data_IF_677162716922
#
_entry.id   IF_677162716922
#
_cell.length_a   1.000
_cell.length_b   1.000
_cell.length_c   1.000
_cell.angle_alpha   90.00
_cell.angle_beta   90.00
_cell.angle_gamma   90.00
#
_symmetry.space_group_name_H-M   'P 1'
#
loop_
_entity.id
_entity.type
_entity.pdbx_description
1 polymer ?
#
# COMPACT_ATOMS: atom_id res chain seq x y z
N UNK A 1 -29.09 12.08 19.42
CA UNK A 1 -30.32 11.54 19.94
C UNK A 1 -30.02 10.17 21.07
N UNK A 2 -30.54 10.59 22.13
CA UNK A 2 -29.73 9.44 23.10
C UNK A 2 -30.69 8.03 22.84
N UNK A 3 -30.08 7.11 22.75
CA UNK A 3 -30.43 5.64 22.43
C UNK A 3 -31.74 5.44 24.01
N UNK A 4 -33.09 5.04 23.51
CA UNK A 4 -33.97 4.79 24.62
C UNK A 4 -33.07 3.60 25.10
N UNK A 5 -32.42 3.05 25.14
CA UNK A 5 -31.53 1.81 26.02
C UNK A 5 -30.60 2.04 27.10
N UNK A 6 -30.16 3.55 26.66
CA UNK A 6 -29.10 4.51 27.48
C UNK A 6 -29.48 5.35 28.47
N UNK A 7 -31.17 5.69 27.80
CA UNK A 7 -32.17 6.43 28.94
C UNK A 7 -32.61 5.81 29.89
N UNK A 8 -33.23 4.28 29.28
CA UNK A 8 -33.46 3.53 30.86
C UNK A 8 -32.57 3.09 31.57
N UNK A 9 -31.27 3.18 31.03
CA UNK A 9 -29.50 2.64 31.88
C UNK A 9 -29.78 3.94 32.77
N UNK A 10 -29.89 5.43 32.48
CA UNK A 10 -29.58 6.59 33.30
C UNK A 10 -30.77 6.43 34.07
N UNK A 11 -31.96 5.95 34.16
CA UNK A 11 -32.85 6.48 34.88
C UNK A 11 -32.65 5.00 35.99
N UNK A 12 -31.98 4.22 35.67
CA UNK A 12 -32.18 2.64 36.89
C UNK A 12 -30.63 2.92 37.88
N UNK A 13 -30.09 3.98 37.00
CA UNK A 13 -28.77 4.84 37.59
C UNK A 13 -28.90 5.36 38.80
N UNK A 14 -30.29 6.70 38.11
CA UNK A 14 -30.62 7.82 39.16
C UNK A 14 -31.49 7.25 40.14
N UNK A 15 -32.25 6.21 40.23
CA UNK A 15 -33.21 6.28 40.99
C UNK A 15 -32.45 4.63 41.89
N UNK A 16 -31.75 4.08 40.59
CA UNK A 16 -31.06 3.19 41.91
C UNK A 16 -30.17 3.10 42.86
N UNK A 17 -29.01 4.06 42.50
CA UNK A 17 -28.46 5.24 43.65
C UNK A 17 -28.83 5.03 45.23
N UNK A 18 -29.96 6.29 45.05
CA UNK A 18 -30.86 6.79 46.29
C UNK A 18 -31.93 5.86 46.99
N UNK A 19 -32.37 4.34 46.13
CA UNK A 19 -32.93 3.12 46.93
C UNK A 19 -32.20 3.05 47.60
N UNK A 20 -31.08 2.27 47.03
CA UNK A 20 -29.35 1.95 47.60
C UNK A 20 -28.83 2.17 49.15
N UNK A 21 -28.82 3.69 48.91
CA UNK A 21 -28.19 4.25 49.87
C UNK A 21 -29.29 4.48 51.72
N UNK A 22 -30.87 4.71 50.83
CA UNK A 22 -31.74 4.32 51.41
C UNK A 22 -32.13 2.79 52.86
N UNK A 23 -31.88 1.72 51.52
CA UNK A 23 -31.75 0.14 52.18
C UNK A 23 -31.15 -0.37 52.94
N UNK A 24 -30.01 0.49 52.26
CA UNK A 24 -28.60 0.32 52.75
C UNK A 24 -28.61 -0.47 54.40
N UNK A 25 -28.75 0.65 55.29
CA UNK A 25 -29.15 0.55 56.66
C UNK A 25 -29.71 -0.85 57.25
N UNK A 26 -30.57 -1.34 56.99
CA UNK A 26 -31.88 -2.67 57.23
C UNK A 26 -31.09 -3.79 56.29
N UNK A 27 -30.42 -3.74 55.12
CA UNK A 27 -29.88 -4.81 54.45
C UNK A 27 -29.08 -5.56 55.33
N UNK A 28 -29.16 -7.25 54.71
CA UNK A 28 -27.91 -7.55 54.90
C UNK A 28 -26.61 -7.35 54.49
N UNK A 29 -25.51 -8.27 54.81
CA UNK A 29 -24.51 -8.00 54.50
C UNK A 29 -24.24 -8.25 53.39
N UNK A 30 -24.63 -9.87 53.01
CA UNK A 30 -24.86 -10.12 51.77
C UNK A 30 -25.33 -9.58 50.11
N UNK A 31 -27.14 -8.79 51.22
CA UNK A 31 -27.52 -7.53 50.15
C UNK A 31 -26.58 -7.03 49.56
N UNK A 32 -26.22 -6.08 50.64
CA UNK A 32 -25.74 -4.78 50.12
C UNK A 32 -24.44 -5.06 49.45
N UNK A 33 -23.29 -6.06 49.39
CA UNK A 33 -22.60 -6.16 47.92
C UNK A 33 -23.07 -6.67 47.01
N UNK A 34 -24.10 -7.74 46.88
CA UNK A 34 -24.83 -7.95 45.78
C UNK A 34 -25.47 -6.86 45.01
N UNK A 35 -26.24 -6.25 46.17
CA UNK A 35 -26.79 -4.52 45.26
C UNK A 35 -25.54 -3.37 44.58
N UNK A 36 -24.62 -3.44 45.35
CA UNK A 36 -23.51 -2.62 45.10
C UNK A 36 -22.91 -3.07 43.78
N UNK A 37 -23.02 -4.12 43.81
CA UNK A 37 -21.94 -4.97 42.44
C UNK A 37 -22.92 -4.94 41.63
N UNK A 38 -24.40 -4.94 41.14
CA UNK A 38 -25.24 -4.63 40.08
C UNK A 38 -25.08 -3.18 39.76
N UNK A 39 -24.59 -2.23 41.01
CA UNK A 39 -25.22 -0.98 40.64
C UNK A 39 -23.70 -0.58 39.95
N UNK A 40 -22.87 -1.17 40.45
CA UNK A 40 -21.45 -0.80 39.60
C UNK A 40 -21.62 -1.43 38.28
N UNK A 41 -22.39 -2.73 37.89
CA UNK A 41 -22.32 -2.99 36.36
C UNK A 41 -23.06 -2.32 35.56
N UNK A 42 -24.08 -1.53 36.21
CA UNK A 42 -25.30 -0.75 35.37
C UNK A 42 -24.36 0.53 34.98
N UNK A 43 -23.23 0.66 36.10
CA UNK A 43 -22.78 1.98 35.75
C UNK A 43 -21.48 1.86 34.42
N UNK A 44 -21.09 0.74 34.65
CA UNK A 44 -19.71 0.00 33.69
C UNK A 44 -20.08 -0.07 32.49
N UNK A 45 -21.69 -0.74 32.14
CA UNK A 45 -22.11 -0.76 30.90
C UNK A 45 -22.65 0.75 30.35
N UNK A 46 -23.21 1.76 31.88
CA UNK A 46 -23.56 2.94 31.52
C UNK A 46 -21.99 3.84 30.35
N UNK A 47 -20.69 3.23 30.97
CA UNK A 47 -19.60 3.63 30.61
C UNK A 47 -18.86 3.58 29.17
N UNK A 48 -19.02 2.35 29.03
CA UNK A 48 -18.60 1.30 27.42
C UNK A 48 -19.71 1.49 26.87
N UNK A 49 -20.96 1.62 26.57
CA UNK A 49 -21.92 1.73 25.69
C UNK A 49 -21.67 2.78 25.17
N UNK A 50 -20.81 3.87 25.47
CA UNK A 50 -20.99 4.88 24.69
C UNK A 50 -19.88 5.34 23.55
N UNK A 51 -19.39 3.99 23.51
CA UNK A 51 -18.40 4.19 22.14
C UNK A 51 -19.24 3.55 20.89
N UNK A 52 -19.13 4.60 20.46
CA UNK A 52 -20.24 4.54 18.67
C UNK A 52 -19.28 3.69 18.25
N UNK A 53 -19.94 2.46 17.27
CA UNK A 53 -19.34 1.33 16.51
C UNK A 53 -18.87 1.91 15.56
N UNK A 54 -17.13 1.62 15.55
CA UNK A 54 -16.50 2.57 14.51
C UNK A 54 -17.11 2.46 12.92
N UNK A 55 -17.45 3.52 12.34
CA UNK A 55 -18.07 3.73 11.04
C UNK A 55 -17.11 2.36 9.82
N UNK A 56 -18.23 1.65 9.56
CA UNK A 56 -18.10 0.83 8.58
C UNK A 56 -17.53 1.41 7.16
N UNK A 57 -16.43 1.38 6.27
CA UNK A 57 -16.54 2.15 5.40
C UNK A 57 -17.26 2.32 4.35
N UNK A 58 -17.39 3.03 4.20
CA UNK A 58 -18.65 3.56 2.96
C UNK A 58 -18.51 2.41 1.62
N UNK A 59 -19.16 1.36 1.39
CA UNK A 59 -19.03 1.26 0.25
C UNK A 59 -19.24 2.22 -0.47
N UNK A 60 -18.40 1.81 -1.51
CA UNK A 60 -18.64 2.87 -2.96
C UNK A 60 -19.81 2.98 -4.22
N UNK A 61 -21.05 3.53 -4.03
CA UNK A 61 -21.69 3.39 -5.10
C UNK A 61 -21.04 3.64 -5.92
N UNK A 62 -21.38 2.71 -7.27
CA UNK A 62 -20.93 2.80 -8.60
C UNK A 62 -21.40 4.00 -8.93
N UNK A 63 -20.59 5.22 -9.32
CA UNK A 63 -21.01 5.96 -10.10
C UNK A 63 -21.41 5.58 -11.76
N UNK A 64 -22.20 5.79 -11.78
CA UNK A 64 -22.49 5.47 -13.91
C UNK A 64 -22.26 7.41 -13.88
N UNK A 65 -20.82 7.44 -14.46
CA UNK A 65 -20.38 8.38 -15.30
C UNK A 65 -20.81 8.10 -16.78
N UNK A 66 -21.59 9.07 -17.40
CA UNK A 66 -21.65 8.25 -18.68
C UNK A 66 -20.59 8.81 -19.43
N UNK A 67 -19.69 8.73 -20.20
CA UNK A 67 -18.84 9.21 -20.99
C UNK A 67 -18.85 8.96 -22.59
N UNK A 68 -18.98 9.83 -23.11
CA UNK A 68 -19.61 9.95 -25.35
C UNK A 68 -18.76 8.74 -25.76
N UNK A 69 -18.54 7.73 -26.53
CA UNK A 69 -18.77 6.99 -27.73
C UNK A 69 -16.93 7.25 -28.33
N UNK A 70 -16.39 6.28 -27.90
CA UNK A 70 -15.02 6.12 -28.84
C UNK A 70 -15.50 4.76 -29.17
N UNK A 71 -15.51 3.93 -30.41
CA UNK A 71 -15.14 2.70 -30.92
C UNK A 71 -14.24 2.03 -30.60
N UNK A 72 -14.17 0.94 -29.84
CA UNK A 72 -12.42 0.32 -29.88
C UNK A 72 -12.92 -1.04 -30.11
N UNK A 73 -12.95 -2.02 -31.15
CA UNK A 73 -13.64 -3.15 -31.20
C UNK A 73 -12.76 -4.07 -30.26
N UNK A 74 -12.94 -4.22 -29.22
CA UNK A 74 -12.79 -5.40 -28.35
C UNK A 74 -13.68 -6.38 -28.20
N UNK A 75 -13.17 -7.67 -28.38
CA UNK A 75 -14.20 -9.04 -28.55
C UNK A 75 -15.05 -9.01 -27.25
N UNK A 76 -16.25 -9.42 -27.29
CA UNK A 76 -17.55 -9.67 -26.29
C UNK A 76 -16.66 -9.98 -25.03
N UNK A 77 -17.19 -8.86 -23.98
CA UNK A 77 -16.51 -9.23 -22.53
C UNK A 77 -17.48 -10.76 -22.49
N UNK A 78 -17.05 -11.83 -21.86
CA UNK A 78 -17.22 -13.10 -21.21
C UNK A 78 -18.16 -12.50 -20.13
N UNK A 79 -19.23 -13.03 -19.92
CA UNK A 79 -19.76 -11.91 -18.70
C UNK A 79 -19.49 -13.36 -17.66
N UNK A 80 -18.46 -13.21 -17.12
CA UNK A 80 -18.16 -14.57 -15.61
C UNK A 80 -18.70 -13.57 -15.07
N UNK A 81 -20.22 -13.51 -14.16
CA UNK A 81 -20.56 -13.00 -13.07
C UNK A 81 -20.27 -14.31 -11.73
N UNK A 82 -18.75 -13.89 -11.43
CA UNK A 82 -18.31 -14.42 -10.30
C UNK A 82 -16.87 -13.34 -9.84
N UNK A 83 -17.18 -12.32 -9.43
CA UNK A 83 -15.69 -11.18 -8.79
C UNK A 83 -14.69 -11.95 -8.04
N UNK A 84 -13.67 -11.49 -8.82
CA UNK A 84 -12.06 -12.17 -8.03
C UNK A 84 -12.38 -11.91 -6.41
N UNK A 85 -13.25 -11.05 -5.65
CA UNK A 85 -13.20 -11.00 -4.37
C UNK A 85 -13.97 -12.61 -3.62
N UNK A 86 -15.43 -13.25 -4.71
CA UNK A 86 -15.72 -14.01 -3.92
C UNK A 86 -15.17 -15.39 -4.23
N UNK A 87 -13.76 -15.98 -4.76
CA UNK A 87 -13.09 -16.53 -4.69
C UNK A 87 -12.08 -16.47 -3.61
N UNK A 88 -12.08 -15.27 -2.94
CA UNK A 88 -10.98 -15.31 -1.93
C UNK A 88 -11.80 -15.65 -0.88
N UNK A 89 -13.03 -15.32 -0.34
CA UNK A 89 -13.82 -15.55 0.19
C UNK A 89 -14.31 -17.30 0.86
N UNK A 90 -13.95 -17.95 -0.79
CA UNK A 90 -14.63 -19.23 -0.86
C UNK A 90 -13.48 -20.05 -0.12
N UNK A 91 -12.03 -19.48 -0.12
CA UNK A 91 -10.67 -20.27 -0.19
C UNK A 91 -10.25 -20.15 1.49
N UNK A 92 -11.09 -19.27 1.65
CA UNK A 92 -11.20 -18.73 3.75
C UNK A 92 -11.61 -19.75 4.60
N UNK A 93 -13.08 -20.26 3.70
CA UNK A 93 -13.57 -21.13 4.40
C UNK A 93 -14.16 -22.55 4.06
N UNK A 94 -12.50 -22.92 4.39
CA UNK A 94 -12.19 -24.79 3.94
C UNK A 94 -11.17 -24.74 5.11
N UNK A 95 -11.10 -24.90 6.56
CA UNK A 95 -10.17 -25.54 7.43
C UNK A 95 -11.18 -26.27 8.44
N UNK A 96 -12.12 -26.39 8.31
CA UNK A 96 -12.92 -27.68 9.78
C UNK A 96 -13.45 -28.40 9.14
N UNK A 97 -13.46 -29.64 8.98
CA UNK A 97 -14.01 -30.78 8.96
C UNK A 97 -13.83 -31.26 7.38
N UNK A 98 -12.88 -32.86 7.47
CA UNK A 98 -13.29 -34.08 7.02
C UNK A 98 -14.08 -34.21 5.37
N UNK A 99 -13.09 -34.71 4.45
CA UNK A 99 -13.52 -35.69 3.46
C UNK A 99 -12.45 -36.20 2.43
N UNK A 100 -12.15 -37.15 2.73
CA UNK A 100 -10.70 -37.67 1.60
C UNK A 100 -11.45 -37.72 0.31
N UNK A 101 -10.96 -37.31 -0.68
CA UNK A 101 -11.02 -37.25 -2.08
C UNK A 101 -10.08 -37.09 -2.77
N UNK A 102 -8.99 -37.88 -3.35
CA UNK A 102 -7.97 -38.00 -3.88
C UNK A 102 -8.04 -37.50 -5.32
N UNK A 103 -6.87 -36.75 -5.75
CA UNK A 103 -7.39 -35.91 -7.31
C UNK A 103 -6.37 -37.41 -8.22
N UNK A 104 -7.39 -37.43 -9.02
CA UNK A 104 -6.64 -38.44 -10.30
C UNK A 104 -5.74 -37.41 -10.82
N UNK A 105 -4.27 -38.26 -11.18
CA UNK A 105 -3.97 -37.76 -12.07
C UNK A 105 -4.58 -38.03 -13.14
N UNK A 106 -4.50 -37.08 -14.08
CA UNK A 106 -4.64 -36.73 -15.34
C UNK A 106 -3.31 -36.21 -15.88
N UNK A 107 -2.56 -37.35 -16.93
CA UNK A 107 -1.57 -36.49 -17.65
C UNK A 107 -2.02 -35.53 -19.01
N UNK A 108 -1.32 -34.63 -19.11
CA UNK A 108 -0.91 -34.07 -20.14
C UNK A 108 -0.87 -34.43 -21.40
N UNK A 109 -1.70 -34.43 -22.55
CA UNK A 109 -1.77 -35.08 -23.89
C UNK A 109 -0.52 -34.73 -24.33
N UNK A 110 -0.18 -36.12 -25.27
CA UNK A 110 0.99 -35.82 -25.85
C UNK A 110 0.88 -34.78 -26.98
N UNK A 111 2.09 -34.10 -27.27
CA UNK A 111 2.91 -33.09 -28.16
C UNK A 111 2.72 -33.52 -29.51
N UNK A 112 1.74 -33.29 -30.79
CA UNK A 112 1.96 -33.46 -32.22
C UNK A 112 3.70 -33.77 -32.64
N UNK A 113 4.31 -34.85 -32.95
CA UNK A 113 5.02 -34.35 -33.24
C UNK A 113 5.18 -34.19 -35.00
N UNK A 114 6.01 -32.99 -35.63
CA UNK A 114 6.05 -32.56 -37.17
C UNK A 114 6.29 -33.57 -37.87
N UNK A 115 5.21 -33.80 -38.80
CA UNK A 115 5.97 -34.84 -39.85
C UNK A 115 7.28 -34.49 -40.50
N UNK A 116 8.35 -35.37 -40.92
CA UNK A 116 9.93 -34.93 -41.44
C UNK A 116 9.56 -34.55 -42.92
N UNK A 117 10.46 -33.56 -42.78
CA UNK A 117 10.44 -32.65 -44.29
C UNK A 117 11.21 -33.49 -45.16
N UNK A 118 10.44 -34.18 -46.67
CA UNK A 118 10.69 -34.73 -47.14
C UNK A 118 11.63 -33.26 -48.26
N UNK A 119 13.05 -33.55 -48.63
CA UNK A 119 14.14 -33.51 -49.21
C UNK A 119 13.24 -33.70 -50.68
N UNK A 120 12.50 -32.55 -50.84
CA UNK A 120 12.36 -32.58 -52.56
C UNK A 120 13.54 -31.50 -53.58
N UNK A 121 14.60 -32.16 -54.30
CA UNK A 121 14.94 -31.56 -55.37
C UNK A 121 13.65 -30.48 -56.00
N UNK A 122 13.85 -28.99 -55.85
CA UNK A 122 13.41 -28.49 -56.36
C UNK A 122 14.44 -27.11 -57.06
N UNK A 123 15.27 -26.96 -57.88
CA UNK A 123 15.03 -25.74 -58.35
C UNK A 123 14.24 -24.67 -58.65
N UNK A 124 14.36 -23.44 -58.41
CA UNK A 124 13.76 -22.60 -58.87
C UNK A 124 13.43 -21.24 -58.09
N UNK A 125 14.74 -20.65 -57.13
CA UNK A 125 14.15 -19.18 -56.96
C UNK A 125 14.94 -18.40 -57.41
N UNK A 126 14.52 -17.12 -57.88
CA UNK A 126 15.24 -15.97 -58.28
C UNK A 126 16.61 -15.43 -58.54
N UNK A 127 17.53 -15.99 -59.26
CA UNK A 127 18.90 -15.76 -59.33
C UNK A 127 18.94 -13.77 -59.53
N UNK A 128 19.49 -13.31 -58.01
CA UNK A 128 19.53 -12.05 -58.00
C UNK A 128 20.66 -11.34 -59.13
N UNK A 129 20.65 -10.23 -59.69
CA UNK A 129 21.06 -9.78 -60.93
C UNK A 129 22.85 -9.84 -60.01
N UNK A 130 23.83 -10.17 -60.63
CA UNK A 130 25.07 -10.12 -60.98
C UNK A 130 24.87 -8.47 -61.14
N UNK A 131 26.46 -7.75 -60.53
CA UNK A 131 26.65 -6.27 -61.22
C UNK A 131 27.06 -6.57 -62.74
N UNK A 132 26.87 -5.69 -63.52
CA UNK A 132 28.18 -5.48 -64.51
C UNK A 132 29.31 -5.67 -64.38
N UNK A 133 30.32 -6.52 -64.99
CA UNK A 133 31.56 -5.88 -64.79
C UNK A 133 32.17 -4.99 -66.05
N UNK A 134 32.80 -4.02 -65.47
CA UNK A 134 33.21 -3.29 -66.62
C UNK A 134 34.64 -3.87 -67.26
N UNK A 135 35.25 -3.87 -68.44
CA UNK A 135 36.00 -4.38 -69.39
C UNK A 135 37.11 -3.55 -68.90
N UNK A 136 38.82 -4.10 -68.72
CA UNK A 136 39.86 -3.98 -68.78
C UNK A 136 40.24 -2.97 -67.98
N UNK A 137 41.26 -3.53 -66.62
CA UNK A 137 42.63 -2.59 -66.11
C UNK A 137 42.23 -2.83 -64.45
N UNK A 138 43.06 -3.57 -64.17
CA UNK A 138 43.84 -3.32 -63.24
C UNK A 138 42.34 -3.31 -61.78
N UNK A 139 41.85 -3.93 -61.58
CA UNK A 139 40.61 -4.12 -60.38
C UNK A 139 41.31 -5.02 -59.81
N UNK A 140 42.06 -4.35 -58.05
CA UNK A 140 41.89 -4.91 -57.17
C UNK A 140 40.66 -4.91 -56.54
N UNK A 141 40.40 -6.71 -56.06
CA UNK A 141 38.87 -6.95 -55.84
C UNK A 141 38.93 -6.08 -54.59
N UNK A 142 37.93 -5.01 -54.56
CA UNK A 142 37.83 -4.09 -53.14
C UNK A 142 37.10 -5.41 -52.17
N UNK A 143 37.25 -5.69 -50.85
CA UNK A 143 36.80 -6.56 -49.83
C UNK A 143 35.72 -6.31 -49.88
N UNK A 144 34.66 -6.54 -50.42
CA UNK A 144 33.12 -6.51 -49.75
C UNK A 144 32.70 -7.03 -48.42
N UNK A 145 32.48 -6.35 -47.43
CA UNK A 145 32.21 -6.59 -46.23
C UNK A 145 30.62 -6.07 -46.69
N UNK A 146 29.69 -6.93 -46.04
CA UNK A 146 28.86 -6.91 -45.92
C UNK A 146 28.72 -5.93 -44.31
N UNK A 147 27.66 -5.09 -44.42
CA UNK A 147 27.32 -3.80 -44.18
C UNK A 147 26.56 -3.80 -42.34
N UNK A 148 25.34 -5.52 -43.11
CA UNK A 148 25.30 -6.05 -41.52
C UNK A 148 24.70 -7.40 -41.59
N UNK A 149 24.97 -8.04 -40.62
CA UNK A 149 24.65 -9.35 -40.68
C UNK A 149 23.25 -9.76 -40.47
N UNK A 150 22.43 -10.76 -41.00
CA UNK A 150 21.36 -10.93 -40.50
C UNK A 150 20.82 -11.32 -39.11
N UNK A 151 21.84 -11.97 -38.35
CA UNK A 151 21.73 -12.07 -37.10
C UNK A 151 21.93 -10.93 -36.51
N UNK A 152 22.54 -9.76 -36.70
CA UNK A 152 23.06 -8.45 -36.08
C UNK A 152 21.56 -7.74 -36.05
N UNK A 153 20.42 -7.70 -37.65
CA UNK A 153 19.37 -7.00 -37.40
C UNK A 153 18.76 -7.73 -36.30
N UNK A 154 18.56 -8.59 -36.34
CA UNK A 154 17.26 -9.50 -34.95
C UNK A 154 17.88 -9.00 -34.03
N UNK A 155 19.05 -9.39 -33.23
CA UNK A 155 19.40 -8.64 -32.02
C UNK A 155 19.44 -7.70 -32.08
N UNK A 156 19.54 -6.45 -32.84
CA UNK A 156 19.07 -5.15 -32.57
C UNK A 156 17.12 -5.04 -32.58
N UNK A 157 16.60 -5.71 -32.68
CA UNK A 157 15.13 -5.81 -32.81
C UNK A 157 14.88 -6.30 -31.43
N UNK A 158 15.43 -7.43 -31.06
CA UNK A 158 15.03 -7.78 -29.86
C UNK A 158 15.60 -7.24 -28.50
N UNK A 159 17.14 -6.20 -28.81
CA UNK A 159 17.21 -5.17 -27.78
C UNK A 159 16.48 -4.25 -27.77
N UNK A 160 15.68 -3.98 -29.04
CA UNK A 160 14.92 -2.45 -28.66
C UNK A 160 13.38 -2.89 -28.05
N UNK A 161 12.66 -4.20 -28.28
CA UNK A 161 11.59 -4.93 -27.65
C UNK A 161 12.44 -4.83 -25.92
N UNK A 162 13.54 -5.19 -25.30
CA UNK A 162 13.58 -5.50 -24.59
C UNK A 162 13.82 -4.28 -23.54
N UNK A 163 14.38 -3.22 -24.46
CA UNK A 163 14.33 -1.39 -23.80
C UNK A 163 13.03 -0.95 -23.69
N UNK A 164 11.94 -1.24 -25.13
CA UNK A 164 10.91 -0.63 -24.74
C UNK A 164 9.96 -1.71 -23.65
N UNK A 165 10.21 -2.77 -23.67
CA UNK A 165 9.81 -2.97 -21.55
C UNK A 165 10.28 -3.03 -20.56
N UNK A 166 11.23 -2.47 -20.97
CA UNK A 166 11.93 -1.44 -19.68
C UNK A 166 11.39 -0.56 -19.51
N UNK A 167 11.49 0.34 -20.61
CA UNK A 167 10.87 1.83 -19.84
C UNK A 167 8.78 1.59 -20.05
N UNK A 168 8.37 0.62 -20.26
CA UNK A 168 7.12 0.61 -20.35
C UNK A 168 7.16 0.34 -18.56
N UNK A 169 7.76 -0.52 -17.56
CA UNK A 169 7.77 -1.23 -16.44
C UNK A 169 8.51 -0.74 -15.86
N UNK A 170 9.37 0.82 -16.25
CA UNK A 170 9.63 2.14 -15.66
C UNK A 170 8.33 2.72 -15.02
N UNK A 171 7.88 3.01 -16.14
CA UNK A 171 6.93 3.97 -16.29
C UNK A 171 5.38 3.05 -15.24
N UNK A 172 5.13 2.42 -15.39
CA UNK A 172 4.21 1.47 -14.75
C UNK A 172 4.68 1.80 -13.00
N UNK A 173 5.84 1.49 -12.86
CA UNK A 173 6.52 1.51 -11.31
C UNK A 173 6.60 3.11 -10.75
N UNK A 174 7.03 3.83 -11.63
CA UNK A 174 6.62 5.60 -10.71
C UNK A 174 5.41 6.19 -11.00
N UNK A 175 4.58 5.11 -11.61
CA UNK A 175 2.80 5.84 -11.73
C UNK A 175 2.38 5.53 -9.95
N UNK A 176 3.12 3.88 -10.14
CA UNK A 176 2.25 3.15 -8.79
C UNK A 176 2.46 3.77 -7.42
N UNK A 177 3.92 4.34 -7.81
CA UNK A 177 4.78 4.57 -6.52
C UNK A 177 4.59 6.44 -6.25
N UNK A 178 4.04 6.79 -7.26
CA UNK A 178 3.56 8.10 -6.91
C UNK A 178 1.94 8.02 -6.87
N UNK A 179 1.27 7.49 -6.99
CA UNK A 179 -0.34 6.81 -6.26
C UNK A 179 0.10 6.12 -4.80
N UNK A 180 1.07 5.42 -4.41
CA UNK A 180 1.03 4.81 -3.65
C UNK A 180 1.47 6.33 -2.37
N UNK A 181 2.25 7.00 -2.74
CA UNK A 181 2.79 8.12 -2.03
C UNK A 181 1.29 8.57 -1.49
N UNK A 182 0.62 9.17 -2.63
CA UNK A 182 -0.46 9.91 -2.29
C UNK A 182 -1.40 9.60 -1.20
N UNK A 183 -1.79 8.40 -1.61
CA UNK A 183 -2.83 7.58 -1.07
C UNK A 183 -2.06 7.61 0.79
N UNK A 184 -0.98 7.38 0.85
CA UNK A 184 -0.18 7.68 2.48
C UNK A 184 -0.53 8.92 2.62
N UNK A 185 -0.12 9.49 2.31
CA UNK A 185 -0.51 11.21 2.28
C UNK A 185 -1.93 11.44 2.32
N UNK A 186 -2.85 11.11 2.31
CA UNK A 186 -4.24 11.42 2.37
C UNK A 186 -5.03 10.27 3.43
N UNK A 187 -4.43 9.19 3.74
CA UNK A 187 -4.33 8.54 5.49
C UNK A 187 -3.87 9.38 6.32
N UNK A 188 -2.32 9.97 6.24
CA UNK A 188 -2.14 10.80 6.91
C UNK A 188 -2.63 12.02 7.09
N UNK A 189 -3.25 12.59 6.41
CA UNK A 189 -4.24 13.53 6.51
C UNK A 189 -5.27 13.35 6.89
N UNK A 190 -5.78 12.52 6.39
CA UNK A 190 -7.45 12.06 7.28
C UNK A 190 -7.10 11.39 9.11
N UNK A 191 -5.64 10.54 8.94
CA UNK A 191 -6.15 10.45 10.56
C UNK A 191 -5.51 11.97 11.23
N UNK A 192 -4.93 12.84 11.00
CA UNK A 192 -4.82 14.00 11.36
C UNK A 192 -5.81 14.95 12.16
N UNK A 193 -6.76 14.73 10.83
CA UNK A 193 -8.03 15.19 10.74
C UNK A 193 -9.03 15.09 12.04
N UNK A 194 -8.96 13.53 11.69
CA UNK A 194 -9.01 12.54 13.05
C UNK A 194 -9.19 12.94 14.22
N UNK A 195 -7.92 13.30 14.71
CA UNK A 195 -7.37 13.92 15.62
C UNK A 195 -7.68 15.48 16.15
N UNK A 196 -7.73 15.98 14.90
CA UNK A 196 -8.35 17.71 15.18
C UNK A 196 -10.04 17.56 15.48
N UNK A 197 -10.83 16.63 15.02
CA UNK A 197 -12.28 16.45 15.60
C UNK A 197 -12.42 15.88 17.10
N UNK A 198 -11.53 15.37 17.28
CA UNK A 198 -11.57 15.08 18.97
C UNK A 198 -11.17 15.99 20.06
N UNK A 199 -10.01 16.97 19.69
CA UNK A 199 -9.89 17.68 20.35
C UNK A 199 -10.64 19.03 20.36
N UNK A 200 -11.52 19.39 21.50
CA UNK A 200 -12.54 20.50 21.27
C UNK A 200 -11.88 21.85 20.68
N UNK A 201 -11.18 21.71 20.34
CA UNK A 201 -10.54 23.05 19.11
C UNK A 201 -11.30 23.55 18.15
N UNK A 202 -11.24 25.05 18.49
CA UNK A 202 -12.11 25.47 17.93
C UNK A 202 -11.35 26.03 15.85
N UNK A 203 -11.98 25.44 15.25
CA UNK A 203 -11.97 25.39 13.62
C UNK A 203 -11.18 27.47 13.12
N UNK A 204 -10.26 27.53 13.84
CA UNK A 204 -10.46 29.31 14.01
C UNK A 204 -10.27 29.61 11.82
N UNK A 205 -10.05 28.76 10.91
CA UNK A 205 -9.46 28.56 9.76
C UNK A 205 -10.94 29.04 8.78
N UNK A 206 -12.20 28.17 9.70
CA UNK A 206 -13.62 28.63 9.24
C UNK A 206 -14.25 29.63 9.96
N UNK A 207 -13.96 30.47 11.00
CA UNK A 207 -14.05 31.58 11.42
C UNK A 207 -13.33 32.53 10.87
N UNK A 208 -12.16 32.67 10.56
CA UNK A 208 -11.54 33.63 9.33
C UNK A 208 -11.89 33.55 8.32
N UNK A 209 -13.26 32.69 8.02
CA UNK A 209 -13.47 32.56 6.31
C UNK A 209 -14.53 34.12 6.46
N UNK A 210 -15.27 34.68 7.35
CA UNK A 210 -16.20 35.82 7.30
C UNK A 210 -15.56 36.84 7.64
N UNK A 211 -15.52 37.75 7.07
CA UNK A 211 -15.37 39.26 6.69
C UNK A 211 -15.03 39.93 7.81
N UNK A 212 -16.44 39.59 8.50
CA UNK A 212 -16.76 40.53 9.81
C UNK A 212 -16.48 39.03 10.96
N UNK A 213 -15.40 38.98 11.34
CA UNK A 213 -15.19 37.79 12.40
C UNK A 213 -14.57 38.40 13.69
N UNK A 214 -14.79 39.96 13.70
CA UNK A 214 -14.01 41.18 14.70
C UNK A 214 -13.07 40.69 15.08
N UNK A 215 -12.02 39.61 14.73
CA UNK A 215 -11.35 39.13 15.30
C UNK A 215 -9.56 39.96 14.45
N UNK A 216 -8.47 40.35 15.45
CA UNK A 216 -7.65 40.81 15.21
C UNK A 216 -6.37 39.57 14.42
N UNK A 217 -5.94 39.98 13.24
CA UNK A 217 -4.75 38.89 12.75
C UNK A 217 -3.60 39.25 12.70
N UNK A 218 -2.87 39.13 13.31
CA UNK A 218 -0.96 39.46 13.44
C UNK A 218 -0.32 37.81 12.72
N UNK A 219 0.10 38.22 11.86
CA UNK A 219 1.21 37.66 10.46
C UNK A 219 2.17 37.69 11.41
N UNK A 220 3.02 36.64 11.56
CA UNK A 220 4.27 36.11 11.68
C UNK A 220 4.99 35.12 10.78
N UNK A 221 6.21 35.76 10.07
CA UNK A 221 6.70 36.72 10.00
C UNK A 221 6.04 37.67 9.56
N UNK A 222 6.41 38.85 9.91
CA UNK A 222 5.44 39.77 8.91
C UNK A 222 5.84 39.99 7.28
N UNK A 223 7.47 40.05 7.07
CA UNK A 223 7.20 39.44 5.80
C UNK A 223 7.90 38.03 5.80
N UNK A 224 6.85 37.48 4.78
CA UNK A 224 6.79 36.01 4.34
C UNK A 224 7.32 35.62 3.09
N UNK A 225 8.29 34.98 2.85
CA UNK A 225 8.97 34.42 1.38
C UNK A 225 7.94 33.59 0.63
N UNK A 226 7.31 34.25 -0.28
CA UNK A 226 6.74 33.75 -1.07
C UNK A 226 7.33 32.99 -2.47
N UNK A 227 8.61 32.67 -2.35
CA UNK A 227 8.87 31.66 -3.28
C UNK A 227 8.65 30.32 -3.35
N UNK A 228 8.64 29.94 -1.57
CA UNK A 228 8.59 28.73 -1.63
C UNK A 228 6.98 28.43 -0.70
N UNK A 229 6.83 26.65 -0.77
CA UNK A 229 5.20 26.91 -0.18
C UNK A 229 5.16 27.16 1.31
N UNK A 230 4.06 27.78 1.72
CA UNK A 230 3.93 28.10 3.44
C UNK A 230 3.37 26.64 4.00
N UNK A 231 3.27 26.72 5.05
CA UNK A 231 1.95 26.11 6.06
C UNK A 231 1.79 27.05 6.92
N UNK A 232 0.21 27.19 7.03
CA UNK A 232 0.13 28.43 7.79
C UNK A 232 -0.11 27.64 9.05
N UNK A 233 -0.61 28.27 10.05
CA UNK A 233 -1.43 27.43 11.39
C UNK A 233 -1.83 28.86 12.37
N UNK A 234 -2.91 28.53 12.43
CA UNK A 234 -3.38 29.61 13.16
C UNK A 234 -3.81 29.21 14.79
N UNK A 235 -3.20 30.75 15.59
CA UNK A 235 -3.19 30.39 17.25
C UNK A 235 -3.60 31.79 17.63
N UNK A 236 -5.01 31.37 18.53
CA UNK A 236 -5.68 32.28 19.58
C UNK A 236 -4.77 32.77 20.68
N UNK A 237 -4.36 33.88 21.30
CA UNK A 237 -3.54 34.79 21.93
C UNK A 237 -4.81 34.92 22.80
N UNK A 238 -6.21 35.45 22.70
CA UNK A 238 -6.69 36.50 23.34
C UNK A 238 -7.67 36.21 22.65
N UNK A 239 -9.30 36.18 23.14
CA UNK A 239 -10.42 36.41 23.02
C UNK A 239 -10.36 37.50 21.63
N UNK A 240 -9.95 38.31 21.63
CA UNK A 240 -9.86 38.79 20.10
C UNK A 240 -8.63 39.24 19.14
N UNK A 241 -7.72 38.44 19.30
CA UNK A 241 -6.72 38.08 18.65
C UNK A 241 -6.44 36.78 18.56
N UNK A 242 -5.64 36.67 16.87
CA UNK A 242 -5.36 35.65 16.59
C UNK A 242 -4.02 35.76 15.91
N UNK A 243 -3.10 35.18 15.94
CA UNK A 243 -1.38 35.01 15.19
C UNK A 243 -1.58 34.02 14.30
N UNK A 244 -1.28 34.73 12.96
CA UNK A 244 -1.39 34.02 11.84
C UNK A 244 0.16 33.25 11.38
N UNK A 245 1.09 32.05 11.92
CA UNK A 245 2.17 31.36 11.57
C UNK A 245 1.95 31.59 10.33
N UNK A 246 3.31 31.66 9.93
CA UNK A 246 3.86 31.02 8.14
C UNK A 246 5.20 30.26 8.45
N UNK A 247 5.03 29.05 7.85
CA UNK A 247 6.41 28.06 8.10
C UNK A 247 6.72 28.16 6.58
N UNK A 248 7.78 28.03 6.38
CA UNK A 248 8.26 27.38 4.65
C UNK A 248 8.06 25.81 5.13
N UNK A 249 7.54 25.22 3.80
CA UNK A 249 6.98 23.58 4.00
C UNK A 249 8.63 23.50 3.03
N UNK A 250 9.51 23.16 3.71
CA UNK A 250 10.82 22.50 3.02
C UNK A 250 10.81 21.23 3.20
N UNK A 251 10.51 20.34 1.94
CA UNK A 251 10.95 18.86 1.90
C UNK A 251 12.28 18.72 1.81
N UNK A 252 13.17 18.08 2.76
CA UNK A 252 14.68 18.33 2.32
C UNK A 252 14.63 17.41 1.23
N UNK A 253 15.30 17.78 0.12
CA UNK A 253 15.35 17.30 -1.00
C UNK A 253 15.88 15.85 -1.12
N UNK A 254 15.55 14.96 -1.11
CA UNK A 254 16.35 13.15 -1.02
C UNK A 254 17.30 13.72 -2.04
N UNK A 255 18.26 14.08 -1.85
CA UNK A 255 19.88 14.41 -3.11
C UNK A 255 19.58 12.69 -3.42
N UNK A 256 19.06 12.60 -4.99
CA UNK A 256 19.10 11.92 -5.92
C UNK A 256 20.55 11.44 -6.03
N UNK A 257 21.10 10.26 -5.18
CA UNK A 257 22.45 9.56 -5.34
C UNK A 257 22.33 8.90 -6.80
N UNK A 258 23.73 10.08 -6.64
CA UNK A 258 24.31 9.96 -8.61
C UNK A 258 24.04 8.32 -8.54
N UNK A 259 23.38 8.26 -10.23
CA UNK A 259 22.78 7.25 -10.62
C UNK A 259 24.11 6.00 -10.55
N UNK A 260 23.88 5.12 -10.23
CA UNK A 260 25.12 4.09 -9.79
C UNK A 260 25.65 3.59 -11.76
N UNK A 261 26.77 4.20 -11.74
CA UNK A 261 27.68 3.70 -12.92
C UNK A 261 28.66 3.63 -12.15
N UNK A 262 29.15 2.62 -10.81
CA UNK A 262 30.16 2.43 -10.28
C UNK A 262 29.71 1.29 -9.25
N UNK A 263 30.45 -0.05 -8.40
CA UNK A 263 30.21 -0.52 -7.87
C UNK A 263 29.66 0.04 -6.08
N UNK A 264 29.28 -1.00 -5.81
CA UNK A 264 28.73 -0.51 -4.43
C UNK A 264 30.36 -0.17 -3.68
N UNK A 265 29.95 1.00 -2.59
CA UNK A 265 31.54 1.60 -2.01
C UNK A 265 31.19 0.19 -1.05
N UNK A 266 31.80 -0.38 -1.01
CA UNK A 266 32.46 -1.44 0.78
C UNK A 266 32.37 -0.78 1.41
N UNK A 267 30.97 -0.66 2.32
CA UNK A 267 31.05 -0.32 3.97
C UNK A 267 32.24 -0.90 4.77
N UNK A 268 33.45 -0.02 4.76
CA UNK A 268 34.25 -0.35 5.81
C UNK A 268 33.55 -0.11 7.19
N UNK A 269 33.14 -1.15 7.56
CA UNK A 269 32.40 -1.51 9.04
C UNK A 269 33.36 -0.90 9.65
N UNK A 270 33.49 0.10 10.78
CA UNK A 270 34.48 0.51 11.93
C UNK A 270 34.59 -1.14 12.71
N UNK A 271 36.11 -1.28 12.58
CA UNK A 271 36.17 -2.59 13.36
C UNK A 271 35.69 -2.27 14.54
N UNK A 272 35.71 -3.10 15.04
CA UNK A 272 34.66 -3.22 16.79
C UNK A 272 35.61 -3.34 17.81
N UNK A 273 36.58 -2.79 17.93
CA UNK A 273 37.76 -1.98 18.88
C UNK A 273 37.64 -1.39 20.02
N UNK A 274 36.87 -0.44 18.95
CA UNK A 274 37.37 1.15 19.77
C UNK A 274 35.89 1.50 20.70
N UNK A 275 34.81 0.72 21.15
CA UNK A 275 34.06 0.90 21.61
C UNK A 275 34.10 0.79 23.19
N UNK A 276 34.00 1.44 24.29
CA UNK A 276 34.49 0.95 25.59
C UNK A 276 32.59 0.27 26.36
N UNK A 277 32.85 -1.10 26.64
CA UNK A 277 31.78 -2.40 26.67
C UNK A 277 30.92 -1.69 27.88
N UNK A 278 29.88 -1.85 27.75
CA UNK A 278 28.80 -1.21 28.39
C UNK A 278 28.49 -1.73 29.46
N UNK A 279 28.61 -1.48 30.78
CA UNK A 279 29.07 -2.31 32.41
C UNK A 279 27.73 -3.56 32.45
N UNK A 280 27.94 -4.34 32.56
CA UNK A 280 26.97 -5.06 34.07
C UNK A 280 25.62 -5.66 32.82
N UNK A 281 25.71 -6.63 31.82
CA UNK A 281 24.65 -7.50 31.88
C UNK A 281 24.86 -8.63 32.28
N UNK A 282 23.95 -9.56 33.06
CA UNK A 282 24.22 -11.00 33.52
C UNK A 282 24.42 -11.69 32.14
N UNK A 283 25.00 -12.70 32.21
CA UNK A 283 24.68 -13.49 31.19
C UNK A 283 23.62 -13.90 30.76
N UNK A 284 22.41 -14.11 29.25
CA UNK A 284 21.94 -14.77 28.92
C UNK A 284 21.91 -16.05 28.93
N UNK A 285 20.48 -16.96 28.82
CA UNK A 285 20.53 -18.30 29.09
C UNK A 285 20.86 -18.94 27.93
N UNK A 286 21.60 -20.23 27.81
CA UNK A 286 22.12 -20.87 25.99
C UNK A 286 20.37 -20.48 25.58
N UNK A 287 20.68 -20.90 24.26
CA UNK A 287 19.23 -20.77 23.35
C UNK A 287 19.06 -22.68 23.25
N UNK A 288 17.83 -22.71 23.71
CA UNK A 288 17.01 -23.67 23.50
C UNK A 288 17.31 -25.08 21.88
N UNK A 289 18.52 -26.21 22.44
CA UNK A 289 19.01 -26.71 21.01
C UNK A 289 17.82 -27.40 20.10
N UNK A 290 18.13 -26.91 18.88
CA UNK A 290 17.41 -27.28 17.62
C UNK A 290 17.70 -28.88 17.61
N UNK A 291 16.25 -29.50 17.36
CA UNK A 291 16.18 -30.82 17.43
C UNK A 291 16.46 -31.04 16.14
N UNK A 292 17.90 -32.28 15.80
CA UNK A 292 18.61 -32.70 15.30
C UNK A 292 17.61 -32.97 13.77
N UNK A 293 18.40 -32.34 12.66
CA UNK A 293 17.85 -32.63 11.40
C UNK A 293 17.27 -34.43 11.16
N UNK A 294 16.91 -34.18 10.62
CA UNK A 294 16.61 -35.84 10.31
C UNK A 294 17.68 -36.14 8.93
N UNK A 295 18.07 -37.01 9.30
CA UNK A 295 19.40 -37.94 8.37
C UNK A 295 18.43 -37.81 6.58
N UNK A 296 19.09 -37.26 5.70
CA UNK A 296 19.29 -37.46 4.21
C UNK A 296 18.50 -38.80 3.80
N UNK A 297 17.57 -38.65 3.13
CA UNK A 297 17.21 -40.37 2.42
C UNK A 297 18.25 -40.22 1.32
N UNK A 298 19.31 -41.75 1.45
CA UNK A 298 20.17 -41.86 0.63
C UNK A 298 19.12 -42.90 -0.26
N UNK A 299 18.66 -42.94 -1.64
CA UNK A 299 18.42 -43.25 -2.47
C UNK A 299 19.13 -44.62 -2.60
N UNK A 300 18.85 -45.98 -2.01
CA UNK A 300 19.07 -47.45 -2.47
C UNK A 300 18.33 -47.85 -2.14
N UNK A 301 18.13 -48.96 -4.14
CA UNK A 301 17.37 -49.98 -4.12
C UNK A 301 16.17 -50.07 -4.22
#
# INVERSE_FOLDING_TARGET
MVSLTRLVLWAAVLIGIPLFLVLQGEASMITRIAGGTILLALVSILMFSGRSPVPKPPKSKAVVVEEPTAEFNLPEPVLELEGASERREEKIQRSRGKAAQQPSKEMPPPIPVPPPISAAEGSDGPVSPMPPIPGDGTVVASRYVAQSDAQSGEMAEVEAFVSDRRVKRAEIRSQLVRKRRMELAERRASKARAWSAVEDGEDLATLLKDPNHGLTVLEEPEEADHSKPQGVSYVRIDDGRILKVRIPLEMPAKEESPKAAGEPPEVQIPSLDDMPSPPGMPPLPPPPGMPPMPPPVTKDE
#
